data_IF_501783881882
#
_entry.id   IF_501783881882
#
_cell.length_a   1.000
_cell.length_b   1.000
_cell.length_c   1.000
_cell.angle_alpha   90.00
_cell.angle_beta   90.00
_cell.angle_gamma   90.00
#
_symmetry.space_group_name_H-M   'P 1'
#
loop_
_entity.id
_entity.type
_entity.pdbx_description
1 polymer ?
#
# COMPACT_ATOMS: atom_id res chain seq x y z
N UNK A 1 -11.50 -3.74 6.32
CA UNK A 1 -10.59 -3.50 4.84
C UNK A 1 -11.59 -2.59 4.20
N UNK A 2 -13.07 -2.81 3.71
CA UNK A 2 -13.55 -2.21 3.01
C UNK A 2 -13.68 -0.55 2.86
N UNK A 3 -13.73 -0.55 4.54
CA UNK A 3 -14.10 1.05 5.01
C UNK A 3 -12.84 1.59 4.89
N UNK A 4 -11.43 1.11 5.30
CA UNK A 4 -10.28 1.61 4.94
C UNK A 4 -10.48 2.06 3.30
N UNK A 5 -10.68 0.90 2.25
CA UNK A 5 -10.04 0.94 0.89
C UNK A 5 -10.55 1.69 0.54
N UNK A 6 -11.93 1.90 0.50
CA UNK A 6 -13.27 2.90 -0.75
C UNK A 6 -13.52 4.03 0.01
N UNK A 7 -13.41 4.03 1.59
CA UNK A 7 -13.83 5.50 1.94
C UNK A 7 -12.80 6.23 2.37
N UNK A 8 -11.31 5.58 3.29
CA UNK A 8 -10.50 5.93 3.68
C UNK A 8 -10.64 6.33 5.05
N UNK A 9 -11.71 5.79 5.76
CA UNK A 9 -12.38 5.63 7.00
C UNK A 9 -11.69 4.96 8.14
N UNK A 10 -11.00 5.15 8.80
CA UNK A 10 -10.13 4.22 9.99
C UNK A 10 -11.01 3.23 10.42
N UNK A 11 -11.29 1.71 10.47
CA UNK A 11 -11.74 1.31 11.34
C UNK A 11 -11.43 0.54 12.23
N UNK A 12 -12.21 0.38 13.61
CA UNK A 12 -11.80 -0.53 14.23
C UNK A 12 -12.62 -1.63 14.78
N UNK A 13 -11.70 -2.71 15.34
CA UNK A 13 -12.54 -4.34 15.52
C UNK A 13 -12.34 -4.68 16.65
N UNK A 14 -13.31 -4.59 17.20
CA UNK A 14 -13.53 -5.16 19.01
C UNK A 14 -13.40 -6.53 19.09
N UNK A 15 -13.03 -7.18 19.78
CA UNK A 15 -12.91 -8.96 19.96
C UNK A 15 -12.65 -9.35 21.87
N UNK A 16 -12.90 -10.05 21.69
CA UNK A 16 -12.53 -10.78 23.20
C UNK A 16 -11.33 -11.63 23.16
N UNK A 17 -10.61 -12.09 23.66
CA UNK A 17 -9.69 -12.92 23.94
C UNK A 17 -9.90 -14.13 23.48
N UNK A 18 -8.86 -14.66 22.99
CA UNK A 18 -8.65 -16.44 22.71
C UNK A 18 -9.19 -16.24 21.07
N UNK A 19 -10.18 -17.36 21.04
CA UNK A 19 -11.28 -17.84 19.94
C UNK A 19 -11.24 -16.04 18.88
N UNK A 20 -12.27 -15.53 19.76
CA UNK A 20 -12.21 -13.69 19.20
C UNK A 20 -11.15 -13.58 18.52
N UNK A 21 -9.94 -13.32 19.28
CA UNK A 21 -8.51 -12.92 19.00
C UNK A 21 -8.27 -13.32 17.82
N UNK A 22 -8.01 -14.83 17.69
CA UNK A 22 -7.89 -15.49 16.83
C UNK A 22 -8.33 -15.78 15.58
N UNK A 23 -9.72 -15.38 15.26
CA UNK A 23 -10.46 -15.24 14.41
C UNK A 23 -10.40 -13.69 13.72
N UNK A 24 -10.05 -12.31 14.68
CA UNK A 24 -9.75 -11.61 14.33
C UNK A 24 -8.58 -11.12 13.36
N UNK A 25 -7.40 -12.23 14.28
CA UNK A 25 -6.24 -11.82 13.59
C UNK A 25 -6.35 -12.81 12.23
N UNK A 26 -6.74 -13.84 12.12
CA UNK A 26 -6.62 -14.42 10.69
C UNK A 26 -7.53 -13.20 9.42
N UNK A 27 -8.76 -12.52 9.78
CA UNK A 27 -9.46 -11.78 9.02
C UNK A 27 -8.50 -10.39 9.09
N UNK A 28 -7.51 -10.34 9.83
CA UNK A 28 -6.67 -9.39 9.71
C UNK A 28 -5.09 -8.98 8.50
N UNK A 29 -5.24 -10.55 8.11
CA UNK A 29 -4.33 -10.79 6.99
C UNK A 29 -5.07 -9.89 5.66
N UNK A 30 -5.82 -9.49 5.27
CA UNK A 30 -6.29 -8.68 4.38
C UNK A 30 -6.02 -7.78 4.42
N UNK A 31 -6.38 -6.57 5.45
CA UNK A 31 -5.39 -5.34 5.64
C UNK A 31 -4.16 -5.34 5.49
N UNK A 32 -3.61 -6.47 6.35
CA UNK A 32 -1.84 -6.74 6.33
C UNK A 32 -1.27 -6.52 4.95
N UNK A 33 -2.38 -7.60 3.97
CA UNK A 33 -1.50 -8.07 2.58
C UNK A 33 -2.01 -7.06 2.11
N UNK A 34 -2.57 -5.81 2.05
CA UNK A 34 -3.38 -4.58 1.35
C UNK A 34 -2.52 -3.42 1.28
N UNK A 35 -2.15 -3.29 2.92
CA UNK A 35 -1.91 -1.94 2.96
C UNK A 35 -2.83 -0.94 3.74
N UNK A 36 -3.63 -1.76 4.41
CA UNK A 36 -4.55 -1.13 4.92
C UNK A 36 -4.19 -1.20 6.41
N UNK A 37 -4.74 0.14 6.85
CA UNK A 37 -4.46 0.54 8.27
C UNK A 37 -5.67 0.30 9.38
N UNK A 38 -5.81 -0.43 9.88
CA UNK A 38 -7.13 -1.08 10.84
C UNK A 38 -6.97 -1.11 12.20
N UNK A 39 -7.30 -1.05 13.85
CA UNK A 39 -7.08 -0.65 14.77
C UNK A 39 -7.94 -2.23 15.51
N UNK A 40 -6.99 -2.82 15.65
CA UNK A 40 -7.75 -4.22 16.29
C UNK A 40 -7.59 -4.34 17.90
N UNK A 41 -8.86 -3.73 18.34
CA UNK A 41 -8.80 -3.90 20.11
C UNK A 41 -8.98 -5.09 20.67
N UNK A 42 -8.58 -6.18 21.26
CA UNK A 42 -8.67 -7.06 22.09
C UNK A 42 -8.95 -7.34 23.50
N UNK A 43 -9.73 -7.57 23.87
CA UNK A 43 -9.80 -7.36 25.29
C UNK A 43 -8.58 -8.69 25.93
N UNK A 44 -7.91 -8.80 26.88
CA UNK A 44 -6.59 -9.77 27.30
C UNK A 44 -7.14 -10.20 28.69
N UNK A 45 -6.19 -11.61 29.24
CA UNK A 45 -6.90 -11.59 30.29
C UNK A 45 -5.97 -10.98 31.54
N UNK A 46 -5.69 -10.92 32.56
CA UNK A 46 -5.20 -10.27 33.84
C UNK A 46 -3.81 -10.37 33.56
N UNK A 47 -3.13 -8.63 33.80
CA UNK A 47 -1.61 -8.66 33.69
C UNK A 47 -1.14 -9.80 34.68
N UNK A 48 -1.60 -10.28 35.26
CA UNK A 48 -1.41 -10.77 36.66
C UNK A 48 -1.53 -12.34 37.11
N UNK A 49 -1.18 -13.47 37.47
CA UNK A 49 -1.65 -14.60 37.83
C UNK A 49 -2.54 -15.01 36.33
N UNK A 50 -1.58 -14.93 35.44
CA UNK A 50 -1.77 -15.90 33.81
C UNK A 50 -1.60 -17.44 34.08
N UNK A 51 -2.61 -17.33 33.34
CA UNK A 51 -2.59 -19.77 33.12
C UNK A 51 -3.40 -20.78 34.03
N UNK A 52 -3.09 -20.43 35.40
CA UNK A 52 -4.14 -21.20 36.17
C UNK A 52 -5.22 -21.48 35.67
N UNK A 53 -6.06 -20.77 36.01
CA UNK A 53 -7.60 -20.44 35.96
C UNK A 53 -8.36 -20.06 34.66
N UNK A 54 -7.67 -19.44 33.64
CA UNK A 54 -7.74 -18.60 32.69
C UNK A 54 -9.00 -19.73 31.42
N UNK A 55 -9.92 -18.92 31.14
CA UNK A 55 -10.62 -20.26 29.92
C UNK A 55 -10.16 -20.19 29.04
N UNK A 56 -9.52 -19.41 28.16
CA UNK A 56 -8.68 -19.22 27.31
C UNK A 56 -7.69 -19.32 26.52
N UNK A 57 -6.75 -19.51 27.73
CA UNK A 57 -5.44 -19.59 27.40
C UNK A 57 -4.79 -20.72 27.85
N UNK A 58 -4.51 -21.31 26.67
CA UNK A 58 -4.11 -22.85 26.90
C UNK A 58 -2.94 -23.34 27.04
N UNK A 59 -1.83 -22.13 27.58
CA UNK A 59 -0.62 -22.70 28.35
C UNK A 59 -0.37 -21.66 29.37
N UNK A 60 0.47 -21.89 29.92
CA UNK A 60 0.58 -21.16 31.15
C UNK A 60 1.61 -20.26 30.86
N UNK A 61 1.60 -19.10 29.65
CA UNK A 61 2.64 -18.00 29.13
C UNK A 61 2.08 -16.89 29.22
N UNK A 62 2.70 -15.77 29.78
CA UNK A 62 2.30 -14.57 30.07
C UNK A 62 2.60 -13.63 28.23
N UNK A 63 1.75 -13.19 27.93
CA UNK A 63 1.93 -12.27 26.95
C UNK A 63 1.96 -13.46 25.37
N UNK A 64 0.59 -14.25 25.46
CA UNK A 64 0.69 -15.24 24.41
C UNK A 64 0.20 -14.56 23.26
N UNK A 65 -0.85 -13.79 23.29
CA UNK A 65 -1.13 -13.59 22.25
C UNK A 65 -0.44 -12.13 22.07
N UNK A 66 0.02 -10.83 22.75
CA UNK A 66 1.26 -10.18 22.55
C UNK A 66 1.83 -10.57 21.44
N UNK A 67 2.42 -11.82 21.51
CA UNK A 67 3.50 -12.15 20.95
C UNK A 67 2.70 -12.86 19.15
N UNK A 68 1.82 -13.21 19.70
CA UNK A 68 1.35 -13.89 18.37
C UNK A 68 0.67 -12.85 17.49
N UNK A 69 0.48 -11.37 17.81
CA UNK A 69 -0.05 -10.63 16.94
C UNK A 69 0.99 -10.15 16.38
N UNK A 70 2.32 -9.78 17.63
CA UNK A 70 3.37 -9.10 16.90
C UNK A 70 3.94 -9.80 15.36
N UNK A 71 3.43 -11.16 15.44
CA UNK A 71 3.95 -11.50 14.11
C UNK A 71 3.48 -11.39 12.92
N UNK A 72 2.17 -10.58 13.35
CA UNK A 72 1.33 -10.09 11.89
C UNK A 72 1.51 -8.15 12.31
N UNK A 73 2.21 -7.57 12.76
CA UNK A 73 2.27 -6.16 13.10
C UNK A 73 2.54 -5.74 14.04
N UNK A 74 2.82 -4.62 14.18
CA UNK A 74 2.98 -3.73 15.68
C UNK A 74 1.88 -4.11 16.74
N UNK A 75 2.02 -4.24 17.46
CA UNK A 75 1.49 -4.76 18.48
C UNK A 75 1.64 -4.01 19.64
N UNK A 76 1.04 -3.87 20.98
CA UNK A 76 0.67 -3.38 21.78
C UNK A 76 -0.01 -3.58 22.96
N UNK A 77 0.04 -3.99 24.52
CA UNK A 77 0.10 -4.83 25.81
C UNK A 77 -0.69 -3.20 26.59
N UNK A 78 -1.78 -2.93 26.88
CA UNK A 78 -2.00 -1.68 28.08
C UNK A 78 -1.86 -2.55 29.46
N UNK A 79 -0.42 -1.84 30.12
CA UNK A 79 -0.02 -2.20 31.53
C UNK A 79 -0.81 -1.59 32.55
N UNK A 80 -0.83 -0.14 32.27
CA UNK A 80 -1.40 0.98 32.82
C UNK A 80 -2.99 1.52 32.44
N UNK A 81 -3.56 2.18 32.51
CA UNK A 81 -4.49 3.13 31.92
C UNK A 81 -3.99 4.59 31.27
N UNK A 82 -2.40 5.16 31.74
CA UNK A 82 -1.91 6.13 30.78
C UNK A 82 -1.10 5.54 29.60
N UNK A 83 -0.99 3.90 29.64
CA UNK A 83 -0.47 3.51 28.29
C UNK A 83 -0.89 3.93 27.03
N UNK A 84 -1.94 4.20 27.32
CA UNK A 84 -3.54 4.28 25.88
C UNK A 84 -2.64 5.30 25.31
N UNK A 85 -2.08 6.70 25.63
CA UNK A 85 -1.29 7.62 24.86
C UNK A 85 -0.05 7.26 24.08
N UNK A 86 0.67 6.51 24.63
CA UNK A 86 1.78 5.61 23.95
C UNK A 86 1.53 4.75 22.67
N UNK A 87 0.59 3.61 23.44
CA UNK A 87 -0.64 2.95 22.29
C UNK A 87 -1.23 3.53 21.13
N UNK A 88 -1.91 4.69 21.52
CA UNK A 88 -2.18 5.42 20.23
C UNK A 88 -1.35 6.40 19.27
N UNK A 89 -0.01 6.55 20.08
CA UNK A 89 0.94 7.29 18.94
C UNK A 89 0.93 6.42 18.24
N UNK A 90 1.40 4.88 18.35
CA UNK A 90 2.16 3.67 18.07
C UNK A 90 1.16 3.35 16.56
N UNK A 91 -0.43 3.02 17.65
CA UNK A 91 -1.29 2.88 16.57
C UNK A 91 -1.18 3.98 15.26
N UNK A 92 -1.07 5.06 15.79
CA UNK A 92 -1.68 6.19 14.76
C UNK A 92 -0.16 6.04 13.69
N UNK A 93 0.89 6.29 13.74
CA UNK A 93 2.23 5.28 12.86
C UNK A 93 2.13 4.38 11.91
N UNK A 94 0.99 3.40 12.67
CA UNK A 94 1.30 1.76 11.97
C UNK A 94 -0.15 2.15 10.96
N UNK A 95 -0.92 2.67 11.61
CA UNK A 95 -2.52 2.67 10.63
C UNK A 95 -2.54 3.70 9.16
N UNK A 96 -1.44 5.54 9.93
CA UNK A 96 -1.90 6.20 9.34
C UNK A 96 -0.29 6.16 8.16
N UNK A 97 0.30 5.55 8.68
CA UNK A 97 1.78 5.76 8.18
C UNK A 97 2.00 5.72 6.92
N UNK A 98 2.59 6.57 6.17
CA UNK A 98 2.29 6.71 4.59
C UNK A 98 3.05 6.32 3.63
N UNK A 99 4.40 5.36 4.47
CA UNK A 99 5.24 4.46 3.26
C UNK A 99 4.51 3.24 3.25
N UNK A 100 4.26 2.75 4.34
CA UNK A 100 3.36 1.63 4.97
C UNK A 100 2.09 1.58 5.93
N UNK A 101 1.05 1.44 5.36
CA UNK A 101 0.00 1.01 6.22
C UNK A 101 -0.31 -0.31 6.99
N UNK A 102 -0.24 -0.54 8.09
CA UNK A 102 -0.45 -1.70 8.84
C UNK A 102 -1.79 -1.95 9.80
N UNK A 103 -2.58 -2.75 9.94
CA UNK A 103 -2.79 -3.39 11.03
C UNK A 103 -2.43 -2.76 12.73
N UNK A 104 -3.10 -2.24 13.53
CA UNK A 104 -2.46 -2.08 14.80
C UNK A 104 -3.26 -2.96 15.68
N UNK A 105 -2.39 -3.73 16.58
CA UNK A 105 -3.27 -4.62 17.43
C UNK A 105 -3.26 -4.28 19.40
N UNK A 106 -4.00 -3.98 19.69
CA UNK A 106 -3.74 -3.38 20.98
C UNK A 106 -4.43 -4.27 21.57
N UNK A 107 -3.74 -5.28 23.09
CA UNK A 107 -4.79 -6.22 23.98
C UNK A 107 -5.31 -5.05 25.21
N UNK A 108 -6.00 -5.22 25.29
CA UNK A 108 -6.84 -4.90 26.70
C UNK A 108 -6.89 -5.31 28.12
N UNK A 109 -6.05 -5.63 28.87
CA UNK A 109 -6.32 -6.65 30.13
C UNK A 109 -7.26 -6.29 31.17
N UNK A 110 -8.28 -7.58 31.42
CA UNK A 110 -9.10 -7.15 31.77
C UNK A 110 -9.05 -6.42 33.38
N UNK A 111 -7.97 -6.40 33.88
CA UNK A 111 -7.64 -5.98 35.21
C UNK A 111 -7.07 -3.89 34.68
N UNK A 112 -7.06 -3.87 33.76
CA UNK A 112 -6.50 -2.53 33.15
C UNK A 112 -7.88 -1.93 33.51
N UNK A 113 -9.06 -2.46 32.07
CA UNK A 113 -10.07 -1.53 31.90
C UNK A 113 -10.44 -1.27 32.46
N UNK A 114 -11.13 -1.95 33.91
CA UNK A 114 -12.30 -0.59 34.96
C UNK A 114 -11.38 0.53 35.48
N UNK A 115 -9.60 0.66 35.42
CA UNK A 115 -9.10 1.76 36.27
C UNK A 115 -9.66 2.74 35.47
N UNK A 116 -9.89 3.61 36.37
CA UNK A 116 -9.57 5.60 36.22
C UNK A 116 -8.33 5.83 35.91
N UNK A 117 -8.36 6.61 35.03
CA UNK A 117 -7.41 7.71 34.80
C UNK A 117 -7.39 9.26 35.22
N UNK A 118 -6.51 9.49 36.38
CA UNK A 118 -6.89 10.61 37.41
C UNK A 118 -6.48 11.60 36.51
N UNK A 119 -6.02 12.05 34.97
CA UNK A 119 -5.87 13.21 34.13
C UNK A 119 -5.79 12.58 32.82
N UNK A 120 -7.05 13.37 32.37
CA UNK A 120 -6.67 12.52 30.54
C UNK A 120 -7.54 13.47 29.95
N UNK A 121 -6.96 14.42 28.86
CA UNK A 121 -7.45 15.49 28.12
C UNK A 121 -7.14 14.15 26.36
N UNK A 122 -9.00 14.13 26.70
CA UNK A 122 -8.85 13.99 25.29
C UNK A 122 -8.54 14.54 23.70
N UNK A 123 -8.73 15.67 24.26
CA UNK A 123 -8.40 16.79 22.95
C UNK A 123 -7.30 16.60 22.81
N UNK A 124 -5.93 15.92 23.40
CA UNK A 124 -4.77 15.49 22.80
C UNK A 124 -4.48 14.72 21.56
N UNK A 125 -5.58 13.99 21.73
CA UNK A 125 -5.64 12.51 20.77
C UNK A 125 -6.55 13.29 19.53
N UNK A 126 -6.88 14.52 19.36
CA UNK A 126 -7.60 14.61 17.93
C UNK A 126 -6.51 15.65 17.08
N UNK A 127 -5.79 15.96 17.49
CA UNK A 127 -4.35 16.58 16.88
C UNK A 127 -3.67 16.35 15.45
N UNK A 128 -4.53 16.09 14.51
CA UNK A 128 -3.77 15.21 13.69
C UNK A 128 -2.19 16.09 12.85
N UNK A 129 -1.42 15.81 13.01
CA UNK A 129 -0.11 16.11 12.77
C UNK A 129 -0.38 16.00 10.93
N UNK A 130 0.18 17.41 10.52
CA UNK A 130 0.17 17.41 9.11
C UNK A 130 1.17 16.60 8.45
N UNK A 131 0.92 15.80 7.47
CA UNK A 131 2.15 14.92 6.84
C UNK A 131 2.89 15.14 5.79
N UNK A 132 4.11 15.76 5.84
CA UNK A 132 4.35 16.01 4.84
C UNK A 132 4.31 15.29 3.52
N UNK A 133 4.24 15.31 1.73
CA UNK A 133 4.29 14.09 1.34
C UNK A 133 6.17 14.20 0.75
N UNK A 134 6.37 12.87 0.32
CA UNK A 134 7.87 12.10 0.13
C UNK A 134 7.76 12.04 -1.44
N UNK A 135 8.92 12.74 -1.55
CA UNK A 135 9.80 12.96 -2.74
C UNK A 135 11.31 12.44 -2.43
N UNK A 136 11.98 11.73 -3.47
CA UNK A 136 13.31 11.60 -3.76
C UNK A 136 13.98 13.07 -3.92
N UNK A 137 14.75 13.45 -3.35
CA UNK A 137 16.13 15.00 -3.39
C UNK A 137 16.73 14.39 -5.15
N UNK A 138 17.10 13.17 -5.42
CA UNK A 138 18.59 12.71 -5.90
C UNK A 138 17.58 12.67 -7.28
N UNK A 139 18.25 13.69 -8.49
CA UNK A 139 17.79 13.94 -9.97
C UNK A 139 18.60 13.20 -10.58
N UNK A 140 19.52 12.23 -10.38
CA UNK A 140 19.91 11.02 -10.80
C UNK A 140 18.89 9.73 -11.31
N UNK A 141 17.87 9.96 -10.67
CA UNK A 141 17.07 8.78 -10.57
C UNK A 141 15.95 9.19 -11.88
N UNK A 142 15.59 10.45 -11.76
CA UNK A 142 14.46 11.36 -12.43
C UNK A 142 15.38 11.21 -13.84
N UNK A 143 16.16 11.47 -13.92
CA UNK A 143 17.58 11.40 -15.12
C UNK A 143 17.13 10.20 -16.19
N UNK A 144 17.77 8.92 -15.15
CA UNK A 144 17.46 7.70 -15.71
C UNK A 144 15.92 7.39 -15.86
N UNK A 145 14.89 7.67 -15.10
CA UNK A 145 13.70 7.46 -15.53
C UNK A 145 13.47 8.20 -17.22
N UNK A 146 13.64 9.01 -16.70
CA UNK A 146 13.37 10.40 -18.21
C UNK A 146 14.16 9.27 -19.39
N UNK A 147 15.60 9.32 -19.13
CA UNK A 147 16.03 8.60 -20.55
C UNK A 147 14.89 7.30 -21.05
N UNK A 148 15.05 6.58 -19.61
CA UNK A 148 14.12 5.39 -20.47
C UNK A 148 12.43 5.58 -20.75
N UNK A 149 12.53 6.68 -20.81
CA UNK A 149 10.96 6.94 -21.39
C UNK A 149 11.01 7.67 -22.88
N UNK A 150 12.48 8.04 -22.77
CA UNK A 150 12.44 8.32 -24.41
C UNK A 150 12.87 7.79 -25.06
N UNK A 151 14.11 6.17 -24.54
CA UNK A 151 14.54 5.03 -25.23
C UNK A 151 13.36 4.27 -25.53
N UNK A 152 12.07 4.46 -25.15
CA UNK A 152 10.84 3.71 -25.31
C UNK A 152 9.56 3.98 -26.16
N UNK A 153 9.25 2.84 -26.61
CA UNK A 153 8.60 3.17 -27.67
C UNK A 153 6.63 2.52 -27.27
N UNK A 154 6.99 1.52 -26.20
CA UNK A 154 5.92 0.54 -26.68
C UNK A 154 5.98 0.68 -24.41
N UNK A 155 5.08 1.49 -24.43
CA UNK A 155 5.21 2.04 -22.89
C UNK A 155 4.13 1.32 -21.93
N UNK A 156 3.89 0.54 -21.07
CA UNK A 156 2.88 0.30 -20.50
C UNK A 156 2.89 0.89 -18.78
N UNK A 157 2.28 1.83 -18.32
CA UNK A 157 2.01 2.26 -16.98
C UNK A 157 1.04 1.23 -16.12
N UNK A 158 1.55 0.87 -15.15
CA UNK A 158 1.02 -0.54 -14.18
C UNK A 158 0.62 0.32 -12.84
N UNK A 159 -0.89 0.73 -12.58
CA UNK A 159 -1.12 1.15 -11.18
C UNK A 159 -1.45 0.28 -10.40
N UNK A 160 -0.91 0.38 -9.25
CA UNK A 160 -0.91 -0.44 -8.09
C UNK A 160 -1.95 0.39 -6.68
N UNK A 161 -2.72 -0.57 -5.63
CA UNK A 161 -3.05 0.34 -4.69
C UNK A 161 -2.46 1.42 -4.02
N UNK A 162 -1.15 1.88 -4.13
CA UNK A 162 -0.20 2.69 -3.31
C UNK A 162 -0.36 3.94 -4.18
N UNK A 163 -0.75 3.84 -5.25
CA UNK A 163 -1.39 4.97 -6.50
C UNK A 163 -2.77 5.03 -6.38
N UNK A 164 -3.56 5.22 -5.18
CA UNK A 164 -5.29 5.54 -5.12
C UNK A 164 -5.73 6.88 -5.12
N UNK A 165 -4.54 7.85 -4.67
CA UNK A 165 -4.40 8.79 -4.31
C UNK A 165 -4.40 9.81 -5.70
N UNK A 166 -3.81 9.12 -6.70
CA UNK A 166 -3.51 9.67 -8.40
C UNK A 166 -4.69 10.61 -8.61
N UNK A 167 -4.72 11.39 -8.97
CA UNK A 167 -5.66 12.35 -10.15
C UNK A 167 -5.71 11.71 -11.28
N UNK A 168 -7.18 11.61 -11.81
CA UNK A 168 -7.16 11.15 -13.37
C UNK A 168 -6.50 12.17 -14.42
N UNK A 169 -6.60 13.51 -14.19
CA UNK A 169 -5.87 14.19 -14.65
C UNK A 169 -4.43 14.23 -14.88
N UNK A 170 -4.10 13.44 -13.62
CA UNK A 170 -2.90 13.95 -13.34
C UNK A 170 -1.89 12.43 -14.38
N UNK A 171 -2.77 11.46 -14.46
CA UNK A 171 -2.64 10.17 -14.98
C UNK A 171 -2.97 10.28 -16.67
N UNK A 172 -3.91 10.80 -16.81
CA UNK A 172 -3.91 11.32 -18.71
C UNK A 172 -2.85 12.10 -18.70
N UNK A 173 -2.42 13.11 -18.43
CA UNK A 173 -1.38 14.46 -18.96
C UNK A 173 0.06 13.11 -18.79
N UNK A 174 0.00 12.20 -17.95
CA UNK A 174 1.14 11.55 -18.26
C UNK A 174 1.54 10.45 -19.38
N UNK A 175 0.26 9.89 -19.27
CA UNK A 175 -0.40 8.65 -20.18
C UNK A 175 -0.13 9.48 -22.16
N UNK A 176 -0.43 10.80 -22.07
CA UNK A 176 -0.54 10.91 -23.08
C UNK A 176 0.95 11.55 -23.13
N UNK A 177 2.36 12.26 -22.47
CA UNK A 177 3.12 12.83 -22.47
C UNK A 177 3.96 11.54 -22.89
N UNK A 178 3.61 10.14 -22.88
CA UNK A 178 4.52 8.88 -22.66
C UNK A 178 3.66 8.08 -23.37
N UNK A 179 2.93 8.41 -24.04
CA UNK A 179 1.76 7.87 -25.28
C UNK A 179 2.00 6.12 -25.00
N UNK A 180 1.97 6.10 -23.44
CA UNK A 180 1.46 5.17 -22.75
C UNK A 180 0.15 4.23 -23.10
N UNK A 181 0.11 3.10 -22.21
CA UNK A 181 -0.60 2.43 -22.22
C UNK A 181 -1.64 2.05 -20.42
N UNK A 182 -2.47 1.98 -20.33
CA UNK A 182 -2.54 2.14 -18.70
C UNK A 182 -3.34 0.75 -18.41
N UNK A 183 -2.67 0.11 -17.38
CA UNK A 183 -2.78 -1.12 -16.84
C UNK A 183 -3.23 -0.75 -15.12
N UNK A 184 -4.31 -1.51 -14.91
CA UNK A 184 -4.16 -1.10 -12.96
C UNK A 184 -4.35 -2.92 -12.37
N UNK A 185 -3.97 -2.60 -10.96
CA UNK A 185 -4.33 -3.75 -10.52
C UNK A 185 -5.96 -3.72 -9.70
N UNK A 186 -6.45 -4.74 -9.15
CA UNK A 186 -7.43 -4.72 -8.47
C UNK A 186 -7.76 -4.00 -7.26
N UNK A 187 -7.18 -3.11 -6.84
CA UNK A 187 -7.21 -2.22 -5.83
C UNK A 187 -7.62 -0.40 -6.02
N UNK A 188 -7.37 -0.59 -7.56
CA UNK A 188 -7.75 0.94 -7.87
C UNK A 188 -9.03 0.51 -9.28
N UNK A 189 -9.88 0.04 -9.42
CA UNK A 189 -10.63 -0.26 -10.65
C UNK A 189 -11.65 1.33 -10.30
N UNK A 190 -11.30 1.68 -11.86
CA UNK A 190 -12.02 2.98 -11.88
C UNK A 190 -11.43 4.34 -11.34
N UNK A 191 -9.76 4.39 -11.35
CA UNK A 191 -9.04 4.91 -10.71
C UNK A 191 -8.42 5.95 -12.50
N UNK A 192 -8.17 5.34 -13.53
CA UNK A 192 -8.58 5.72 -15.01
C UNK A 192 -9.98 5.53 -15.23
N UNK A 193 -10.62 6.11 -16.34
CA UNK A 193 -11.95 5.93 -16.67
C UNK A 193 -11.87 4.59 -17.93
N UNK A 194 -12.78 3.42 -17.58
CA UNK A 194 -12.76 3.03 -18.60
C UNK A 194 -13.19 3.03 -20.23
N UNK A 195 -13.61 4.07 -20.21
CA UNK A 195 -14.02 4.97 -21.81
C UNK A 195 -12.79 5.46 -22.18
N UNK A 196 -11.62 5.72 -21.86
CA UNK A 196 -10.73 5.95 -22.15
C UNK A 196 -10.04 5.18 -23.00
N UNK A 197 -9.50 5.89 -23.96
CA UNK A 197 -8.96 4.52 -25.31
C UNK A 197 -7.66 4.07 -24.73
N UNK A 198 -6.82 4.30 -23.73
CA UNK A 198 -5.34 4.03 -23.41
C UNK A 198 -5.85 2.86 -22.14
N UNK A 199 -6.78 2.94 -21.44
CA UNK A 199 -7.58 1.88 -20.04
C UNK A 199 -7.64 0.55 -21.01
N UNK A 200 -6.11 -0.20 -20.68
CA UNK A 200 -6.12 -1.75 -21.10
C UNK A 200 -6.64 -2.82 -19.48
N UNK A 201 -7.82 -1.98 -18.90
CA UNK A 201 -8.14 -2.83 -18.18
C UNK A 201 -7.38 -3.54 -16.87
N UNK A 202 -7.52 -4.45 -15.85
CA UNK A 202 -6.76 -5.05 -14.93
C UNK A 202 -5.57 -6.07 -15.98
N UNK A 203 -4.60 -5.90 -14.78
CA UNK A 203 -3.37 -7.44 -15.42
C UNK A 203 -3.26 -8.20 -14.78
N UNK A 204 -2.61 -9.20 -14.88
CA UNK A 204 -2.39 -10.23 -13.85
C UNK A 204 -3.00 -11.61 -14.26
N UNK A 205 -2.72 -12.46 -13.41
CA UNK A 205 -3.32 -14.02 -13.68
C UNK A 205 -5.02 -14.10 -13.82
N UNK A 206 -5.34 -13.40 -13.34
CA UNK A 206 -6.81 -13.24 -14.06
C UNK A 206 -7.21 -11.72 -14.30
N UNK A 207 -6.30 -11.10 -15.49
CA UNK A 207 -6.75 -9.69 -15.88
C UNK A 207 -7.12 -10.38 -17.50
N UNK A 208 -7.57 -9.19 -18.40
CA UNK A 208 -7.61 -9.21 -19.37
C UNK A 208 -6.80 -9.01 -20.17
N UNK A 209 -7.69 -9.58 -21.40
CA UNK A 209 -6.14 -10.26 -22.49
C UNK A 209 -5.43 -8.34 -23.12
N UNK A 210 -6.00 -7.46 -23.38
CA UNK A 210 -5.08 -6.22 -23.35
C UNK A 210 -4.89 -5.92 -22.52
N UNK A 211 -5.16 -5.90 -20.93
CA UNK A 211 -3.92 -5.89 -19.96
C UNK A 211 -2.97 -6.26 -19.90
N UNK A 212 -2.91 -7.89 -19.91
CA UNK A 212 -1.91 -8.87 -20.21
C UNK A 212 -1.50 -8.65 -21.52
N UNK A 213 -1.44 -8.79 -22.78
CA UNK A 213 -0.83 -8.11 -23.88
C UNK A 213 0.36 -7.08 -23.55
N UNK A 214 -0.58 -6.00 -23.09
CA UNK A 214 0.22 -4.31 -23.12
C UNK A 214 0.99 -4.60 -21.66
N UNK A 215 0.97 -5.70 -20.70
CA UNK A 215 2.06 -6.06 -19.98
C UNK A 215 3.40 -6.91 -20.78
N UNK A 216 2.84 -7.94 -21.44
CA UNK A 216 4.19 -8.86 -21.93
C UNK A 216 4.79 -8.28 -23.08
N UNK A 217 4.54 -7.02 -23.93
CA UNK A 217 4.63 -6.90 -25.22
C UNK A 217 5.09 -5.48 -24.68
N UNK A 218 5.33 -4.40 -23.96
CA UNK A 218 5.62 -3.21 -23.40
C UNK A 218 7.54 -3.67 -23.65
N UNK A 219 8.23 -2.58 -24.18
CA UNK A 219 9.42 -2.45 -24.34
C UNK A 219 9.74 -1.33 -22.93
N UNK A 220 9.21 -0.77 -21.98
CA UNK A 220 9.23 -0.25 -21.08
C UNK A 220 7.88 -0.49 -19.97
N UNK A 221 8.32 -0.95 -18.51
CA UNK A 221 7.09 -0.94 -17.66
C UNK A 221 7.28 -0.02 -16.65
N UNK A 222 6.07 0.92 -16.43
CA UNK A 222 5.96 1.83 -15.14
C UNK A 222 5.43 1.69 -14.33
N UNK A 223 5.86 0.96 -12.85
CA UNK A 223 5.21 0.34 -11.52
C UNK A 223 5.24 1.53 -11.08
N UNK A 224 3.82 2.48 -10.44
CA UNK A 224 3.31 3.14 -9.90
C UNK A 224 2.52 2.55 -8.92
N UNK A 225 3.21 3.05 -7.25
CA UNK A 225 2.40 2.49 -6.06
C UNK A 225 1.65 0.47 -6.30
N UNK A 226 2.66 0.00 -7.17
CA UNK A 226 2.54 -1.35 -7.41
C UNK A 226 3.67 -2.56 -6.70
N UNK A 227 3.24 -3.14 -5.97
CA UNK A 227 3.74 -4.13 -5.57
C UNK A 227 4.00 -5.78 -6.64
N UNK A 228 5.25 -6.32 -6.48
CA UNK A 228 5.73 -7.19 -7.57
C UNK A 228 4.76 -8.90 -6.78
N UNK A 229 3.38 -8.54 -6.62
CA UNK A 229 3.16 -9.93 -5.99
C UNK A 229 2.06 -10.81 -7.43
N UNK A 230 2.58 -11.73 -7.15
CA UNK A 230 2.51 -13.19 -8.43
C UNK A 230 1.23 -13.10 -9.59
N UNK A 231 0.65 -12.47 -8.65
CA UNK A 231 -1.01 -12.74 -9.00
C UNK A 231 -1.08 -11.61 -9.92
N UNK A 232 -0.20 -10.68 -9.99
CA UNK A 232 -0.46 -9.27 -10.36
C UNK A 232 0.74 -9.22 -11.98
N UNK A 233 1.55 -9.84 -12.05
CA UNK A 233 2.65 -10.20 -12.64
C UNK A 233 2.78 -11.25 -13.12
N UNK A 234 1.74 -12.29 -13.08
CA UNK A 234 1.46 -13.41 -13.58
C UNK A 234 2.79 -14.32 -13.14
N UNK A 235 2.87 -14.02 -11.91
CA UNK A 235 3.97 -15.20 -10.87
C UNK A 235 5.45 -14.97 -11.46
N UNK A 236 5.66 -13.66 -12.23
CA UNK A 236 7.12 -13.47 -12.36
C UNK A 236 7.38 -13.35 -13.97
N UNK A 237 6.27 -13.80 -14.67
CA UNK A 237 5.99 -14.25 -15.83
C UNK A 237 5.88 -13.28 -16.91
N UNK A 238 5.43 -11.95 -16.15
CA UNK A 238 5.09 -10.87 -17.39
C UNK A 238 6.01 -9.90 -17.47
N UNK A 239 6.14 -9.17 -18.23
CA UNK A 239 7.03 -7.93 -18.49
C UNK A 239 8.36 -8.44 -19.26
N UNK A 240 8.54 -9.67 -19.91
CA UNK A 240 9.54 -10.35 -20.50
C UNK A 240 10.65 -9.49 -21.60
N UNK A 241 9.55 -8.90 -22.16
CA UNK A 241 10.21 -8.10 -23.32
C UNK A 241 11.04 -6.13 -22.71
N UNK A 242 10.18 -5.99 -21.61
CA UNK A 242 10.89 -4.73 -20.77
C UNK A 242 12.06 -4.92 -20.63
N UNK A 243 13.13 -4.11 -21.41
CA UNK A 243 14.31 -3.74 -21.30
C UNK A 243 14.66 -3.12 -20.02
N UNK A 244 13.50 -2.11 -19.67
CA UNK A 244 14.01 -1.20 -18.06
C UNK A 244 12.13 -1.24 -17.68
N UNK A 245 12.52 -1.42 -16.15
CA UNK A 245 11.33 -0.86 -15.23
C UNK A 245 11.63 0.17 -14.56
N UNK A 246 10.63 0.91 -14.63
CA UNK A 246 10.65 2.29 -13.63
C UNK A 246 9.41 1.81 -12.42
N UNK A 247 10.02 1.60 -11.33
CA UNK A 247 9.16 1.52 -9.99
C UNK A 247 9.16 2.44 -9.39
N UNK A 248 7.99 3.16 -9.32
CA UNK A 248 7.43 4.07 -8.26
C UNK A 248 6.96 3.63 -6.84
N UNK A 249 7.22 4.06 -5.64
CA UNK A 249 6.62 3.26 -4.35
C UNK A 249 7.45 4.75 -3.25
N UNK A 250 6.62 4.34 -2.11
CA UNK A 250 6.97 5.07 -1.20
C UNK A 250 7.04 4.07 -0.30
N UNK A 251 6.90 2.57 -0.58
CA UNK A 251 7.48 1.57 0.42
C UNK A 251 8.89 1.20 -0.18
N UNK A 252 10.18 1.05 0.61
CA UNK A 252 11.18 0.90 0.35
C UNK A 252 11.54 -0.76 0.26
N UNK A 253 10.81 -2.03 0.49
CA UNK A 253 10.73 -2.93 0.06
C UNK A 253 10.18 -3.41 -0.90
N UNK A 254 9.29 -2.68 -1.24
CA UNK A 254 8.44 -2.61 -2.74
C UNK A 254 9.23 -1.80 -4.18
N UNK A 255 10.37 -1.10 -3.62
CA UNK A 255 11.03 -0.77 -4.83
C UNK A 255 11.94 -1.76 -4.90
N UNK A 256 12.09 -2.28 -3.61
CA UNK A 256 12.82 -3.88 -4.13
C UNK A 256 13.01 -4.71 -5.19
N UNK A 257 11.72 -5.01 -5.69
CA UNK A 257 10.90 -5.79 -6.05
C UNK A 257 11.25 -6.41 -7.74
N UNK A 258 12.00 -5.19 -8.48
CA UNK A 258 12.21 -5.45 -9.82
C UNK A 258 13.22 -5.36 -10.12
N UNK A 259 14.02 -6.92 -10.76
CA UNK A 259 15.20 -5.99 -11.14
C UNK A 259 15.62 -5.56 -12.45
N UNK A 260 16.55 -4.55 -12.93
CA UNK A 260 16.61 -3.79 -14.03
C UNK A 260 15.97 -2.93 -14.09
N UNK A 261 15.73 -2.39 -12.36
CA UNK A 261 14.67 -1.17 -12.41
C UNK A 261 15.25 0.45 -12.18
N UNK A 262 15.01 1.41 -12.51
CA UNK A 262 15.21 2.68 -11.69
C UNK A 262 13.69 2.79 -10.56
N UNK A 263 14.34 3.22 -9.38
CA UNK A 263 13.55 3.06 -8.27
C UNK A 263 13.82 4.58 -8.04
N UNK A 264 12.61 4.67 -7.44
CA UNK A 264 12.05 6.50 -7.35
C UNK A 264 11.22 6.11 -6.35
N UNK A 265 11.66 6.42 -5.19
CA UNK A 265 11.22 6.88 -3.90
C UNK A 265 10.09 7.60 -3.32
N UNK A 266 9.03 7.72 -3.56
CA UNK A 266 7.77 8.90 -3.10
C UNK A 266 6.56 8.95 -3.83
N UNK A 267 5.57 9.68 -3.26
CA UNK A 267 4.22 9.74 -3.24
C UNK A 267 4.11 9.80 -5.13
N UNK A 268 3.29 8.91 -5.30
CA UNK A 268 2.74 8.67 -6.68
C UNK A 268 2.81 10.11 -7.82
N UNK A 269 1.52 10.66 -6.98
CA UNK A 269 1.71 11.94 -7.62
C UNK A 269 2.47 13.06 -7.86
N UNK A 270 2.95 13.24 -6.26
CA UNK A 270 4.64 14.04 -6.53
C UNK A 270 5.68 13.83 -7.50
N UNK A 271 6.09 12.51 -7.40
CA UNK A 271 6.74 11.41 -8.89
C UNK A 271 6.44 11.75 -10.19
N UNK A 272 5.13 11.86 -10.35
CA UNK A 272 4.91 11.80 -11.99
C UNK A 272 4.52 13.07 -12.25
N UNK A 273 4.30 14.53 -11.05
CA UNK A 273 4.36 15.74 -11.61
C UNK A 273 5.79 16.23 -12.11
N UNK A 274 6.69 15.55 -10.83
CA UNK A 274 8.21 15.71 -11.34
C UNK A 274 8.47 15.15 -12.53
N UNK A 275 8.36 14.37 -13.13
CA UNK A 275 8.47 13.88 -14.62
C UNK A 275 7.77 14.25 -15.59
N UNK A 276 6.86 14.47 -15.48
CA UNK A 276 5.88 15.14 -16.43
C UNK A 276 6.88 17.00 -16.73
N UNK A 277 6.80 17.31 -15.83
CA UNK A 277 7.64 18.52 -15.57
C UNK A 277 9.05 18.67 -16.79
N UNK A 278 9.80 17.50 -16.18
CA UNK A 278 10.95 16.95 -17.38
C UNK A 278 10.34 16.60 -18.55
N UNK A 279 9.33 16.02 -18.83
CA UNK A 279 9.31 15.79 -20.33
C UNK A 279 8.96 16.88 -21.00
N UNK A 280 7.71 17.78 -20.35
CA UNK A 280 7.47 19.14 -21.14
C UNK A 280 8.72 20.04 -21.59
N UNK A 281 9.65 19.37 -21.18
CA UNK A 281 10.90 20.62 -21.43
C UNK A 281 12.07 19.82 -22.64
N UNK A 282 11.50 18.67 -22.95
CA UNK A 282 12.01 17.60 -23.60
C UNK A 282 11.49 17.67 -24.82
N UNK A 283 12.39 17.81 -26.37
CA UNK A 283 11.91 17.54 -27.70
C UNK A 283 11.44 16.84 -28.17
N UNK A 284 12.42 15.71 -27.97
CA UNK A 284 11.99 14.20 -28.67
C UNK A 284 11.51 13.29 -27.98
N UNK A 285 10.35 12.58 -28.99
CA UNK A 285 10.32 10.72 -27.84
C UNK A 285 10.07 10.54 -29.15
N UNK A 286 10.68 8.72 -28.68
CA UNK A 286 10.22 7.79 -29.70
C UNK A 286 8.76 7.28 -29.33
N UNK A 287 7.56 7.27 -30.55
CA UNK A 287 6.63 6.26 -30.20
C UNK A 287 6.16 5.04 -31.52
N UNK A 288 5.86 4.19 -31.19
CA UNK A 288 5.25 3.21 -31.45
C UNK A 288 3.81 3.54 -31.87
N UNK A 289 3.10 4.38 -33.34
CA UNK A 289 2.05 4.74 -33.72
C UNK A 289 1.02 3.08 -33.41
N UNK A 290 1.16 2.34 -33.98
CA UNK A 290 0.55 1.10 -33.54
C UNK A 290 0.29 0.41 -32.55
N UNK A 291 1.02 0.63 -31.39
CA UNK A 291 1.16 0.35 -29.67
C UNK A 291 -0.18 0.41 -29.18
N UNK A 292 -1.07 1.41 -29.50
CA UNK A 292 -2.03 1.70 -28.58
C UNK A 292 -3.49 0.88 -29.11
N UNK A 293 -2.90 0.53 -30.79
CA UNK A 293 -4.13 -0.19 -31.81
C UNK A 293 -3.75 -1.58 -31.51
N UNK A 294 -2.87 -2.55 -31.24
CA UNK A 294 -2.18 -3.61 -31.09
C UNK A 294 -2.89 -3.96 -29.77
N UNK A 295 -3.02 -2.70 -28.52
CA UNK A 295 -3.25 -3.12 -27.06
C UNK A 295 -4.74 -3.22 -27.23
N UNK A 296 -5.39 -2.59 -28.15
CA UNK A 296 -7.01 -2.84 -27.73
C UNK A 296 -7.48 -3.73 -29.04
N UNK A 297 -7.05 -4.34 -30.16
CA UNK A 297 -7.49 -4.83 -31.12
C UNK A 297 -7.14 -6.61 -30.48
#
# INVERSE_FOLDING_TARGET
AMLRWKYNEVPAVFTSIGPGALQAAAGSLVPLANGLGVYYLMGDETSHSEGPNMQQIPKREQELFLRLLSTFGPAYSLHTPEAVFTALKRGDAAVHGRAKRTPFYMLLPMNIQPKLMESCNLLEFTEKSEESKVISTDMSVFNAALEAILDSSRITVKVGGGAADVTAEVLEEFLELTDAVYVHGPQVPGLYPYSKKRNMSVGGSKGSICGNYAMNECDLMIAIGARGVCQWDSSGTSFRKAKKIININCDYDDLAQYNNSVRIQGDAEEVLLKIIELLKKTENKTSDPEWLKECTD
#
